data_IF_524018571914
#
_entry.id   IF_524018571914
#
_cell.length_a   1.000
_cell.length_b   1.000
_cell.length_c   1.000
_cell.angle_alpha   90.00
_cell.angle_beta   90.00
_cell.angle_gamma   90.00
#
_symmetry.space_group_name_H-M   'P 1'
#
loop_
_entity.id
_entity.type
_entity.pdbx_description
1 polymer ?
#
# COMPACT_ATOMS: atom_id res chain seq x y z
N UNK A 1 21.61 7.14 12.26
CA UNK A 1 20.19 6.98 12.67
C UNK A 1 20.25 8.48 13.37
N UNK A 2 19.41 9.60 13.16
CA UNK A 2 19.14 10.84 13.94
C UNK A 2 18.22 11.48 13.37
N UNK A 3 18.00 12.78 13.87
CA UNK A 3 16.92 13.36 13.68
C UNK A 3 17.02 14.91 12.83
N UNK A 4 17.01 14.98 11.83
CA UNK A 4 17.44 16.46 10.85
C UNK A 4 15.86 16.90 10.60
N UNK A 5 16.64 18.25 10.47
CA UNK A 5 15.31 19.49 10.28
C UNK A 5 16.17 20.30 9.38
N UNK A 6 16.02 20.08 7.86
CA UNK A 6 16.12 20.69 6.75
C UNK A 6 15.38 21.74 6.17
N UNK A 7 16.19 22.88 5.93
CA UNK A 7 15.33 23.92 5.22
C UNK A 7 16.51 24.71 4.01
N UNK A 8 15.97 25.77 3.41
CA UNK A 8 16.68 26.32 2.38
C UNK A 8 16.24 27.49 2.68
N UNK A 9 17.41 28.57 3.03
CA UNK A 9 17.56 29.85 3.27
C UNK A 9 16.95 30.68 2.27
N UNK A 10 16.03 31.83 1.80
CA UNK A 10 15.82 32.45 0.95
C UNK A 10 16.64 33.91 1.26
N UNK A 11 16.68 35.03 -0.07
CA UNK A 11 17.38 36.30 0.05
C UNK A 11 16.33 37.51 0.33
N UNK A 12 15.06 37.35 0.55
CA UNK A 12 14.13 38.65 0.81
C UNK A 12 14.39 39.16 2.56
N UNK A 13 14.31 40.14 2.74
CA UNK A 13 14.21 40.88 4.18
C UNK A 13 12.92 40.67 4.63
N UNK A 14 13.30 39.69 5.73
CA UNK A 14 12.58 39.29 6.14
C UNK A 14 11.97 39.95 7.47
N UNK A 15 11.00 40.42 7.51
CA UNK A 15 10.35 41.31 8.70
C UNK A 15 9.43 40.28 9.60
N UNK A 16 9.88 41.15 10.94
CA UNK A 16 9.64 40.47 12.15
C UNK A 16 8.29 39.83 11.94
N UNK A 17 7.59 39.08 12.62
CA UNK A 17 6.28 38.24 12.68
C UNK A 17 5.89 37.49 13.86
N UNK A 18 5.00 37.15 14.02
CA UNK A 18 4.52 36.28 15.26
C UNK A 18 3.81 34.66 14.03
N UNK A 19 4.89 33.73 14.39
CA UNK A 19 4.40 32.75 13.62
C UNK A 19 3.40 31.80 14.61
N UNK A 20 2.49 30.86 14.22
CA UNK A 20 1.67 29.97 15.01
C UNK A 20 2.02 28.89 14.24
N UNK A 21 2.24 28.02 15.41
CA UNK A 21 1.33 26.50 14.75
C UNK A 21 0.72 25.57 16.03
N UNK A 22 0.08 25.39 16.26
CA UNK A 22 -1.03 24.80 17.52
C UNK A 22 -1.15 25.79 18.11
N UNK A 23 -0.70 25.10 19.56
CA UNK A 23 -0.93 26.38 20.97
C UNK A 23 0.69 27.40 21.06
N UNK A 24 1.18 26.95 20.15
CA UNK A 24 2.48 27.26 20.03
C UNK A 24 2.64 29.00 19.29
N UNK A 25 3.08 29.86 20.03
CA UNK A 25 3.61 30.97 19.02
C UNK A 25 4.78 31.50 19.55
N UNK A 26 5.95 32.37 17.99
CA UNK A 26 6.88 32.68 18.73
C UNK A 26 6.98 33.86 17.76
N UNK A 27 7.21 35.14 18.30
CA UNK A 27 7.70 35.99 17.58
C UNK A 27 9.45 35.94 16.45
N UNK A 28 9.45 35.93 15.77
CA UNK A 28 10.70 36.17 15.10
C UNK A 28 10.84 36.41 13.66
N UNK A 29 11.88 36.97 13.24
CA UNK A 29 11.93 37.35 11.46
C UNK A 29 12.50 35.95 10.35
N UNK A 30 12.65 34.80 11.11
CA UNK A 30 13.14 33.65 10.63
C UNK A 30 11.97 32.33 10.75
N UNK A 31 11.49 32.17 9.79
CA UNK A 31 10.83 30.39 10.18
C UNK A 31 11.73 29.41 10.36
N UNK A 32 12.52 29.41 9.94
CA UNK A 32 13.52 28.03 10.55
C UNK A 32 13.94 28.46 12.31
N UNK A 33 13.84 29.92 12.57
CA UNK A 33 14.17 29.82 14.07
C UNK A 33 13.00 29.11 14.90
N UNK A 34 11.80 29.76 14.09
CA UNK A 34 10.87 28.83 15.08
C UNK A 34 10.38 27.66 15.00
N UNK A 35 10.32 27.01 13.64
CA UNK A 35 10.10 25.30 13.63
C UNK A 35 11.32 25.22 14.49
N UNK A 36 12.63 25.26 14.26
CA UNK A 36 13.93 24.59 15.33
C UNK A 36 13.44 24.82 16.45
N UNK A 37 12.60 25.95 17.26
CA UNK A 37 12.01 26.05 18.58
C UNK A 37 11.16 24.83 18.73
N UNK A 38 10.48 25.16 18.37
CA UNK A 38 9.48 24.63 17.78
C UNK A 38 9.69 22.68 18.22
N UNK A 39 10.29 22.15 17.11
CA UNK A 39 10.46 20.57 17.24
C UNK A 39 11.70 20.53 18.07
N UNK A 40 12.49 21.26 18.09
CA UNK A 40 14.61 20.40 18.35
C UNK A 40 14.65 21.00 19.69
N UNK A 41 13.75 21.20 20.89
CA UNK A 41 14.16 21.26 22.07
C UNK A 41 14.66 20.11 22.65
N UNK A 42 13.88 18.62 22.75
CA UNK A 42 14.42 17.75 22.94
C UNK A 42 15.68 17.10 22.66
N UNK A 43 16.29 17.48 21.13
CA UNK A 43 17.18 16.96 20.51
C UNK A 43 18.76 17.23 20.88
N UNK A 44 19.77 16.27 20.44
CA UNK A 44 21.10 16.09 21.09
C UNK A 44 22.12 16.25 20.24
N UNK A 45 23.40 16.12 20.36
CA UNK A 45 24.31 16.73 19.35
C UNK A 45 24.58 15.46 18.36
N UNK A 46 23.65 14.62 18.24
CA UNK A 46 23.25 13.77 17.29
C UNK A 46 22.55 14.40 15.85
N UNK A 47 21.39 15.02 16.24
CA UNK A 47 20.47 15.28 15.88
C UNK A 47 21.11 16.69 14.96
N UNK A 48 20.77 17.45 13.99
CA UNK A 48 21.52 18.19 12.92
C UNK A 48 20.32 19.08 12.37
N UNK A 49 20.26 20.40 12.80
CA UNK A 49 19.49 21.80 11.90
C UNK A 49 20.11 21.87 10.70
N UNK A 50 20.07 21.63 9.45
CA UNK A 50 20.54 21.91 8.00
C UNK A 50 19.65 22.83 7.42
N UNK A 51 21.16 23.75 7.02
CA UNK A 51 20.61 25.04 6.20
C UNK A 51 21.32 24.96 5.41
N UNK A 52 20.77 24.93 4.37
CA UNK A 52 20.73 25.07 2.67
C UNK A 52 20.89 26.40 2.21
N UNK A 53 22.12 26.63 1.51
CA UNK A 53 22.08 28.44 1.19
C UNK A 53 22.71 28.57 -0.47
N UNK A 54 22.17 29.52 -0.51
CA UNK A 54 22.93 30.33 -2.25
C UNK A 54 23.66 31.05 -1.90
N UNK A 55 24.64 31.36 -2.56
CA UNK A 55 26.03 32.51 -2.09
C UNK A 55 25.42 33.71 -1.69
N UNK A 56 23.93 34.19 -2.16
CA UNK A 56 23.20 35.36 -2.06
C UNK A 56 22.14 35.19 -0.42
N UNK A 57 21.73 34.23 -0.14
CA UNK A 57 20.97 34.16 1.11
C UNK A 57 22.44 33.63 2.32
N UNK A 58 23.79 33.10 1.55
CA UNK A 58 24.27 33.31 2.93
C UNK A 58 25.13 34.56 3.25
N UNK A 59 25.31 35.60 2.29
CA UNK A 59 25.96 36.79 2.38
C UNK A 59 24.52 37.82 3.33
N UNK A 60 22.78 37.74 2.87
CA UNK A 60 22.44 38.49 3.22
C UNK A 60 21.83 38.19 4.66
N UNK A 61 21.09 36.92 4.78
CA UNK A 61 20.37 36.40 5.68
C UNK A 61 21.14 35.57 6.58
N UNK A 62 22.23 34.63 6.50
CA UNK A 62 22.72 33.89 6.93
C UNK A 62 23.47 34.45 8.56
N UNK A 63 24.47 35.14 7.71
CA UNK A 63 25.22 36.31 8.52
C UNK A 63 25.69 37.47 8.24
N UNK A 64 24.97 38.56 7.93
CA UNK A 64 25.23 39.69 7.31
C UNK A 64 26.03 40.78 8.04
N UNK A 65 27.32 40.48 7.56
CA UNK A 65 28.19 41.22 8.38
C UNK A 65 27.71 43.24 8.71
N UNK A 66 26.30 43.52 8.03
CA UNK A 66 26.72 45.01 8.12
C UNK A 66 24.70 45.32 8.86
N UNK A 67 23.86 44.68 8.84
CA UNK A 67 22.83 44.28 9.74
C UNK A 67 22.77 43.20 10.45
N UNK A 68 22.80 43.39 12.04
CA UNK A 68 23.05 42.72 12.76
C UNK A 68 21.37 41.78 12.93
N UNK A 69 20.46 42.74 12.70
CA UNK A 69 19.22 41.54 12.42
C UNK A 69 18.74 40.62 11.62
N UNK A 70 19.94 40.51 10.46
CA UNK A 70 19.87 39.64 9.43
C UNK A 70 20.93 38.84 9.75
N UNK A 71 20.44 37.83 10.57
CA UNK A 71 21.52 36.84 11.12
C UNK A 71 21.47 35.77 11.68
N UNK A 72 20.20 35.08 10.82
CA UNK A 72 19.95 33.52 11.10
C UNK A 72 20.84 32.64 12.02
N UNK A 73 22.00 32.45 11.50
CA UNK A 73 23.12 31.72 12.01
C UNK A 73 23.32 32.02 13.77
N UNK A 74 23.37 33.58 14.76
CA UNK A 74 23.42 34.13 15.63
C UNK A 74 22.04 33.34 16.36
N UNK A 75 20.86 33.78 15.98
CA UNK A 75 19.38 33.17 16.10
C UNK A 75 19.54 31.60 16.63
N UNK A 76 20.03 30.73 15.88
CA UNK A 76 20.59 29.83 15.79
C UNK A 76 21.17 29.19 17.02
N UNK A 77 22.31 29.93 17.42
CA UNK A 77 23.34 29.82 17.99
C UNK A 77 23.33 29.66 19.39
N UNK A 78 22.18 31.11 19.72
CA UNK A 78 21.56 31.20 20.71
C UNK A 78 20.79 30.06 21.55
N UNK A 79 20.14 29.53 20.10
CA UNK A 79 19.34 28.49 20.98
C UNK A 79 20.11 27.35 21.74
N UNK A 80 21.53 27.32 22.15
CA UNK A 80 22.78 26.66 22.85
C UNK A 80 22.17 26.78 23.94
N UNK A 81 22.59 28.54 24.07
CA UNK A 81 22.53 28.75 25.57
C UNK A 81 20.89 28.84 26.16
N UNK A 82 19.74 28.54 25.66
CA UNK A 82 18.52 27.97 25.75
C UNK A 82 18.51 26.36 26.06
N UNK A 83 19.60 25.98 26.25
CA UNK A 83 19.21 24.17 26.27
C UNK A 83 19.33 23.99 24.94
N UNK A 84 19.03 24.06 23.60
CA UNK A 84 19.24 22.89 22.84
C UNK A 84 20.67 22.13 22.21
N UNK A 85 20.33 21.38 22.17
CA UNK A 85 21.49 19.96 22.09
C UNK A 85 21.86 19.85 20.63
N UNK A 86 21.38 20.12 19.40
CA UNK A 86 21.34 19.74 17.80
C UNK A 86 22.71 20.67 17.64
N UNK A 87 23.60 19.90 16.59
CA UNK A 87 24.37 20.64 15.65
C UNK A 87 23.66 21.11 14.73
N UNK A 88 24.09 22.25 13.83
CA UNK A 88 24.03 23.23 12.74
C UNK A 88 25.19 23.00 11.83
N UNK A 89 24.58 22.63 10.88
CA UNK A 89 25.58 22.50 9.80
C UNK A 89 24.89 23.59 8.41
N UNK A 90 25.68 24.02 8.11
CA UNK A 90 25.33 25.02 6.61
C UNK A 90 25.98 24.28 5.66
N UNK A 91 25.36 24.25 4.31
CA UNK A 91 25.72 23.28 2.76
C UNK A 91 24.92 24.25 2.05
N UNK A 92 26.09 24.59 0.84
CA UNK A 92 26.07 25.32 -0.28
C UNK A 92 25.15 24.64 -1.47
N UNK A 93 24.28 25.49 -1.82
CA UNK A 93 23.78 25.19 -3.01
C UNK A 93 23.59 26.01 -4.09
N UNK A 94 23.05 25.64 -5.42
CA UNK A 94 23.42 26.33 -6.82
C UNK A 94 22.04 27.12 -6.28
N UNK A 95 21.44 28.26 -7.65
CA UNK A 95 20.28 29.34 -7.44
C UNK A 95 19.48 28.27 -8.34
N UNK A 96 19.68 27.72 -8.68
CA UNK A 96 18.29 26.33 -9.44
C UNK A 96 17.61 27.42 -10.73
N UNK A 97 18.48 27.55 -11.23
CA UNK A 97 17.83 28.38 -12.28
C UNK A 97 17.39 27.86 -13.70
N UNK A 98 18.25 26.10 -13.60
CA UNK A 98 18.02 25.95 -14.77
C UNK A 98 17.98 23.95 -14.32
N UNK A 99 18.12 22.84 -14.91
CA UNK A 99 17.50 21.35 -14.88
C UNK A 99 18.52 21.12 -13.79
N UNK A 100 19.85 21.62 -14.24
CA UNK A 100 21.33 21.07 -14.03
C UNK A 100 21.40 21.44 -12.40
N UNK A 101 21.04 22.66 -12.02
CA UNK A 101 21.06 22.97 -10.62
C UNK A 101 20.16 22.62 -10.25
N UNK A 102 18.77 21.80 -10.24
CA UNK A 102 17.88 21.45 -10.09
C UNK A 102 18.29 20.44 -9.48
N UNK A 103 19.30 19.12 -10.38
CA UNK A 103 19.28 18.06 -9.83
C UNK A 103 21.18 18.30 -8.85
N UNK A 104 21.21 18.87 -9.23
CA UNK A 104 22.90 19.41 -7.95
C UNK A 104 21.98 19.50 -6.29
N UNK A 105 20.49 20.36 -6.23
CA UNK A 105 20.09 20.65 -5.31
C UNK A 105 19.31 19.34 -5.02
N UNK A 106 18.70 18.35 -5.62
CA UNK A 106 18.55 17.15 -5.18
C UNK A 106 19.59 16.34 -4.35
N UNK A 107 20.72 16.44 -5.26
CA UNK A 107 21.77 16.14 -4.65
C UNK A 107 22.42 16.29 -3.77
N UNK A 108 22.37 17.39 -2.90
CA UNK A 108 22.66 18.27 -2.33
C UNK A 108 21.94 17.71 -0.87
N UNK A 109 20.89 17.41 -1.23
CA UNK A 109 19.91 17.93 -0.15
C UNK A 109 19.01 15.89 0.37
N UNK A 110 19.51 15.59 -0.69
CA UNK A 110 19.86 13.76 -0.52
C UNK A 110 21.11 13.29 0.49
N UNK A 111 22.29 13.56 -0.17
CA UNK A 111 23.03 12.88 0.48
C UNK A 111 23.24 13.07 1.95
N UNK A 112 22.95 14.60 2.31
CA UNK A 112 22.67 14.94 3.71
C UNK A 112 21.88 14.05 4.14
N UNK A 113 20.83 13.67 3.82
CA UNK A 113 19.74 12.65 4.31
C UNK A 113 20.44 10.94 4.77
N UNK A 114 20.70 10.63 5.66
CA UNK A 114 21.71 8.90 5.85
C UNK A 114 20.11 7.67 7.02
N UNK A 115 20.67 6.64 6.26
CA UNK A 115 19.62 5.60 6.27
C UNK A 115 19.00 5.46 7.86
N UNK A 116 18.20 5.40 7.82
CA UNK A 116 16.77 5.23 9.04
C UNK A 116 16.33 6.61 9.54
N UNK A 117 16.88 8.16 9.00
CA UNK A 117 16.90 9.08 10.09
C UNK A 117 15.30 9.75 10.25
N UNK A 118 15.07 10.27 10.62
CA UNK A 118 13.82 10.93 10.94
C UNK A 118 13.65 12.33 10.05
N UNK A 119 13.13 13.24 9.62
CA UNK A 119 13.02 14.33 8.56
C UNK A 119 11.96 15.18 8.84
N UNK A 120 12.57 16.59 9.43
CA UNK A 120 11.56 17.17 9.44
C UNK A 120 11.88 18.69 8.58
N UNK A 121 11.31 19.07 7.42
CA UNK A 121 11.19 19.58 6.06
C UNK A 121 10.70 20.95 6.49
N UNK A 122 11.56 21.74 6.01
CA UNK A 122 10.52 23.63 5.35
C UNK A 122 11.30 23.44 4.49
N UNK A 123 9.57 23.98 3.96
CA UNK A 123 9.52 24.19 1.76
C UNK A 123 8.86 25.92 1.87
N UNK A 124 9.08 26.75 3.24
CA UNK A 124 8.77 28.11 3.38
C UNK A 124 9.45 28.55 2.22
N UNK A 125 10.87 28.91 2.09
CA UNK A 125 11.72 29.80 1.05
C UNK A 125 12.71 29.08 0.13
N UNK A 126 12.79 29.32 -0.52
CA UNK A 126 13.22 28.96 -1.39
C UNK A 126 12.89 29.16 -2.95
N UNK A 127 13.12 28.12 -3.57
CA UNK A 127 12.28 28.42 -5.28
C UNK A 127 11.17 28.11 -5.37
N UNK A 128 10.30 28.78 -6.44
CA UNK A 128 8.98 28.06 -6.46
C UNK A 128 8.97 26.84 -6.79
N UNK A 129 9.80 26.01 -7.28
CA UNK A 129 10.00 24.51 -7.74
C UNK A 129 10.25 23.66 -6.27
N UNK A 130 10.41 24.53 -4.99
CA UNK A 130 11.17 23.49 -3.90
C UNK A 130 9.96 22.94 -3.48
N UNK A 131 8.82 23.09 -3.16
CA UNK A 131 7.73 21.76 -2.90
C UNK A 131 7.53 20.92 -3.65
N UNK A 132 7.59 21.12 -4.41
CA UNK A 132 7.70 19.74 -5.80
C UNK A 132 9.48 18.96 -5.51
N UNK A 133 10.15 19.86 -5.67
CA UNK A 133 11.84 18.85 -5.17
C UNK A 133 11.89 18.46 -3.68
N UNK A 134 11.45 19.22 -2.95
CA UNK A 134 11.60 18.54 -1.43
C UNK A 134 10.87 17.38 -1.39
N UNK A 135 9.31 17.08 -1.91
CA UNK A 135 8.40 16.35 -2.02
C UNK A 135 9.08 14.78 -2.60
N UNK A 136 9.71 15.24 -4.11
CA UNK A 136 10.40 14.29 -4.51
C UNK A 136 11.96 13.53 -3.90
N UNK A 137 12.33 14.51 -3.04
CA UNK A 137 13.78 14.11 -2.42
C UNK A 137 13.37 13.05 -1.44
N UNK A 138 12.34 13.46 -0.52
CA UNK A 138 11.88 12.80 0.57
C UNK A 138 11.25 11.50 0.24
N UNK A 139 10.35 11.81 -0.97
CA UNK A 139 9.95 10.01 -1.35
C UNK A 139 10.58 9.47 -1.84
N UNK A 140 11.96 9.73 -2.41
CA UNK A 140 13.02 8.81 -2.88
C UNK A 140 13.95 8.48 -2.16
N UNK A 141 14.10 9.00 -0.93
CA UNK A 141 14.86 9.19 0.14
C UNK A 141 13.95 7.80 1.42
N UNK A 142 13.09 8.03 1.51
CA UNK A 142 12.00 6.82 1.77
C UNK A 142 12.28 5.33 1.22
N UNK A 143 12.38 5.56 0.18
CA UNK A 143 12.86 4.27 -0.46
C UNK A 143 14.31 3.50 -0.30
N UNK A 144 15.18 4.49 -0.82
CA UNK A 144 16.80 4.63 -0.68
C UNK A 144 17.06 4.14 0.79
N UNK A 145 16.37 5.44 1.57
CA UNK A 145 17.46 5.34 2.85
C UNK A 145 16.17 4.54 4.12
N UNK A 146 15.32 4.06 3.79
CA UNK A 146 14.84 3.77 4.85
C UNK A 146 14.19 4.78 5.99
N UNK A 147 14.13 6.49 5.42
CA UNK A 147 13.95 7.53 6.16
C UNK A 147 12.34 7.51 6.80
N UNK A 148 11.93 7.95 8.01
CA UNK A 148 10.70 8.68 8.53
C UNK A 148 10.56 10.22 8.29
N UNK A 149 9.69 10.50 7.36
CA UNK A 149 9.22 11.87 7.78
C UNK A 149 8.10 12.33 8.83
N UNK A 150 8.84 13.33 9.54
CA UNK A 150 8.22 13.68 10.86
C UNK A 150 7.24 14.57 10.70
N UNK A 151 7.89 15.49 9.74
CA UNK A 151 6.91 16.69 9.25
C UNK A 151 7.09 17.35 8.06
N UNK A 152 6.42 17.94 7.50
CA UNK A 152 6.49 18.67 6.69
C UNK A 152 5.88 20.28 6.68
N UNK A 153 6.95 21.55 6.53
CA UNK A 153 5.78 22.73 6.92
C UNK A 153 6.21 23.97 6.35
N UNK A 154 5.26 24.50 6.57
CA UNK A 154 5.08 26.20 5.06
C UNK A 154 4.86 26.89 6.32
N UNK A 155 5.32 28.13 6.34
CA UNK A 155 4.93 29.71 7.09
C UNK A 155 4.47 30.46 5.86
N UNK A 156 3.14 30.62 6.07
CA UNK A 156 2.55 31.09 4.99
C UNK A 156 2.41 32.88 5.04
N UNK A 157 3.88 32.94 5.30
CA UNK A 157 3.73 34.70 5.29
C UNK A 157 3.17 35.60 4.26
N UNK A 158 2.92 35.26 3.10
CA UNK A 158 2.45 36.02 2.30
C UNK A 158 0.79 36.08 2.34
N UNK A 159 0.17 35.91 3.66
CA UNK A 159 -1.48 36.05 4.06
C UNK A 159 -1.41 37.24 5.18
N UNK A 160 0.18 37.65 5.35
CA UNK A 160 0.17 38.93 5.94
C UNK A 160 -0.23 40.58 5.25
N UNK A 161 -0.93 40.43 4.26
CA UNK A 161 -0.98 41.42 2.82
C UNK A 161 -0.37 42.55 3.20
N UNK A 162 -1.06 43.08 4.45
CA UNK A 162 -0.65 44.58 5.08
C UNK A 162 1.11 44.61 5.72
N UNK A 163 1.71 43.49 5.57
CA UNK A 163 2.56 43.30 6.70
C UNK A 163 2.52 44.55 8.01
N UNK A 164 1.17 43.63 8.81
CA UNK A 164 0.67 44.36 9.75
C UNK A 164 1.47 43.52 11.05
N UNK A 165 2.76 44.31 11.77
CA UNK A 165 3.31 43.53 12.97
C UNK A 165 2.62 42.84 14.06
N UNK A 166 1.27 42.73 14.16
CA UNK A 166 0.52 42.23 15.26
C UNK A 166 -0.36 40.97 14.23
N UNK A 167 0.08 40.70 12.84
CA UNK A 167 -0.79 39.96 12.44
C UNK A 167 -0.20 37.89 12.52
N UNK A 168 -0.95 37.28 13.05
CA UNK A 168 -0.80 35.88 13.39
C UNK A 168 -0.26 35.50 11.95
N UNK A 169 1.07 35.02 11.27
CA UNK A 169 0.99 33.85 10.25
C UNK A 169 1.20 32.35 11.10
N UNK A 170 0.58 32.08 10.09
CA UNK A 170 -0.26 30.49 10.10
C UNK A 170 1.04 29.57 9.41
N UNK A 171 1.47 28.91 10.38
CA UNK A 171 2.56 27.61 9.53
C UNK A 171 1.21 26.33 9.49
N UNK A 172 1.22 26.20 8.35
CA UNK A 172 0.79 24.98 7.87
C UNK A 172 1.71 23.46 7.93
N UNK A 173 1.28 22.26 8.35
CA UNK A 173 1.58 21.16 8.81
C UNK A 173 1.01 20.41 7.29
N UNK A 174 1.85 20.04 5.87
CA UNK A 174 1.54 19.76 4.84
C UNK A 174 2.18 18.20 4.79
N UNK A 175 2.83 17.56 6.21
CA UNK A 175 2.64 15.98 5.81
C UNK A 175 1.63 15.19 5.73
N UNK A 176 0.73 15.24 5.36
CA UNK A 176 -0.95 14.93 5.14
C UNK A 176 -0.86 14.42 3.83
N UNK A 177 0.02 15.43 3.04
CA UNK A 177 0.15 15.33 1.70
C UNK A 177 0.77 13.85 0.96
N UNK A 178 2.13 13.73 1.95
CA UNK A 178 2.78 12.90 1.59
C UNK A 178 1.76 11.46 2.14
N UNK A 179 1.33 11.46 3.31
CA UNK A 179 0.24 10.58 3.44
C UNK A 179 -0.36 10.34 2.46
N UNK A 180 -0.96 10.69 1.76
CA UNK A 180 -2.20 10.66 0.73
C UNK A 180 -1.63 9.74 -0.88
N UNK A 181 -0.02 10.23 -0.68
CA UNK A 181 0.65 9.66 -1.78
C UNK A 181 1.01 8.06 -1.74
N UNK A 182 1.43 8.37 -0.31
CA UNK A 182 1.55 6.89 0.36
C UNK A 182 0.73 5.73 -0.25
N UNK A 183 -0.90 6.17 0.69
CA UNK A 183 -2.08 5.40 0.09
C UNK A 183 -2.32 5.47 -1.78
N UNK A 184 -2.36 6.52 -2.16
CA UNK A 184 -2.19 5.98 -3.72
C UNK A 184 -1.47 5.14 -3.82
N UNK A 185 -0.04 5.06 -3.73
CA UNK A 185 0.84 4.11 -3.79
C UNK A 185 0.64 2.55 -3.41
N UNK A 186 -0.12 2.64 -2.26
CA UNK A 186 -0.56 1.24 -1.57
C UNK A 186 -1.77 0.43 -2.37
N UNK A 187 -2.98 1.77 -2.51
CA UNK A 187 -4.10 1.49 -3.59
C UNK A 187 -3.66 0.99 -5.03
N UNK A 188 -2.89 1.81 -5.85
CA UNK A 188 -2.42 1.12 -7.10
C UNK A 188 -1.33 -0.19 -7.43
N UNK A 189 -1.17 -0.55 -6.12
CA UNK A 189 -0.30 -2.27 -5.93
C UNK A 189 -1.11 -2.50 -5.65
N UNK A 190 -1.95 -2.63 -4.90
CA UNK A 190 -3.21 -3.47 -4.86
C UNK A 190 -4.35 -3.37 -5.82
N UNK A 191 -4.06 -2.90 -7.02
CA UNK A 191 -4.89 -2.87 -8.07
C UNK A 191 -4.58 -3.73 -8.97
N UNK A 192 -3.22 -3.53 -9.16
CA UNK A 192 -2.24 -4.53 -10.14
C UNK A 192 -1.73 -5.92 -9.73
N UNK A 193 -1.41 -6.01 -8.36
CA UNK A 193 -0.94 -6.91 -8.05
C UNK A 193 -1.49 -8.01 -6.60
N UNK A 194 -2.73 -7.53 -6.30
CA UNK A 194 -4.07 -7.89 -5.81
C UNK A 194 -3.44 -7.92 -3.82
N UNK A 195 -2.30 -7.39 -3.73
CA UNK A 195 -1.84 -7.52 -2.31
C UNK A 195 -2.45 -6.22 -1.39
N UNK A 196 -2.88 -6.70 -0.49
CA UNK A 196 -3.52 -5.21 0.30
C UNK A 196 -2.45 -5.37 1.50
N UNK A 197 -1.40 -5.77 1.98
CA UNK A 197 -0.33 -5.72 3.16
C UNK A 197 -0.02 -4.08 3.12
N UNK A 198 0.35 -3.76 1.82
CA UNK A 198 0.96 -2.27 2.08
C UNK A 198 0.05 -0.91 2.42
N UNK A 199 -1.66 -1.55 2.39
CA UNK A 199 -2.74 -0.66 2.72
C UNK A 199 -2.77 -0.90 3.97
N UNK A 200 -3.03 -1.86 4.97
CA UNK A 200 -2.65 -1.90 6.00
C UNK A 200 -1.85 -1.50 6.65
N UNK A 201 -0.24 -1.65 6.51
CA UNK A 201 1.06 -1.16 6.96
C UNK A 201 0.76 0.47 6.48
N UNK A 202 0.16 1.24 5.53
CA UNK A 202 0.40 2.79 5.63
C UNK A 202 -1.46 3.30 6.78
N UNK A 203 -2.43 2.31 6.70
CA UNK A 203 -3.43 2.70 7.91
C UNK A 203 -2.51 2.19 9.39
N UNK A 204 -1.77 1.54 9.24
CA UNK A 204 -1.54 1.63 10.91
C UNK A 204 -0.54 2.46 11.37
N UNK A 205 0.18 3.03 10.27
CA UNK A 205 1.67 4.19 10.61
C UNK A 205 0.79 5.39 11.11
N UNK A 206 0.19 5.83 9.51
CA UNK A 206 -0.42 6.97 9.01
C UNK A 206 -1.48 7.54 9.81
N UNK A 207 -2.44 6.97 10.42
CA UNK A 207 -3.33 6.83 11.78
C UNK A 207 -3.10 7.13 13.16
N UNK A 208 -1.65 6.36 13.40
CA UNK A 208 -1.20 6.12 14.77
C UNK A 208 -1.85 7.14 15.47
N UNK A 209 -1.54 8.39 15.68
CA UNK A 209 -1.81 9.36 16.37
C UNK A 209 -3.24 8.99 17.20
N UNK A 210 -4.20 9.13 15.85
CA UNK A 210 -5.90 9.38 15.64
C UNK A 210 -6.23 7.97 16.37
N UNK A 211 -5.50 6.84 16.05
CA UNK A 211 -5.88 5.17 16.65
C UNK A 211 -5.44 5.40 18.10
N UNK A 212 -4.60 6.30 18.43
CA UNK A 212 -3.85 6.24 20.17
C UNK A 212 -5.49 7.46 20.60
N UNK A 213 -5.68 8.38 20.19
CA UNK A 213 -6.49 8.93 20.68
C UNK A 213 -8.23 8.46 20.19
N UNK A 214 -8.54 6.87 20.05
CA UNK A 214 -9.53 6.27 19.78
C UNK A 214 -10.39 7.12 19.04
N UNK A 215 -9.92 7.69 17.66
CA UNK A 215 -10.84 8.72 16.71
C UNK A 215 -11.45 7.75 15.92
N UNK A 216 -13.02 7.61 15.85
CA UNK A 216 -13.87 6.16 15.45
C UNK A 216 -13.71 6.32 13.32
N UNK A 217 -13.24 7.28 13.11
CA UNK A 217 -12.96 7.56 11.71
C UNK A 217 -11.41 6.37 11.20
N UNK A 218 -10.33 6.99 12.17
CA UNK A 218 -9.34 6.20 12.28
C UNK A 218 -9.75 4.74 11.76
N UNK A 219 -10.32 4.36 13.10
CA UNK A 219 -10.32 3.01 13.94
C UNK A 219 -11.27 2.14 12.56
N UNK A 220 -12.26 2.48 12.03
CA UNK A 220 -13.23 2.69 10.61
C UNK A 220 -11.83 1.84 9.47
N UNK A 221 -11.52 3.32 9.22
CA UNK A 221 -10.27 2.75 8.10
C UNK A 221 -9.32 1.65 8.06
N UNK A 222 -8.72 1.53 9.53
CA UNK A 222 -8.12 0.75 10.25
C UNK A 222 -8.31 -0.47 9.69
N UNK A 223 -9.34 -0.68 10.58
CA UNK A 223 -10.48 -1.90 10.28
C UNK A 223 -10.89 -2.71 8.93
N UNK A 224 -11.51 -1.95 7.92
CA UNK A 224 -11.24 -1.98 6.92
C UNK A 224 -10.08 -2.19 6.54
N UNK A 225 -8.53 -1.64 5.77
CA UNK A 225 -7.20 -2.00 5.73
C UNK A 225 -6.88 -3.68 6.14
N UNK A 226 -7.18 -3.78 7.48
CA UNK A 226 -6.81 -5.08 7.80
C UNK A 226 -7.51 -5.93 7.48
N UNK A 227 -9.08 -5.92 7.13
CA UNK A 227 -10.02 -7.21 6.86
C UNK A 227 -9.71 -7.13 5.23
N UNK A 228 -9.64 -6.11 4.31
CA UNK A 228 -9.31 -6.05 3.18
C UNK A 228 -7.60 -6.81 3.28
N UNK A 229 -6.72 -7.09 3.98
CA UNK A 229 -5.39 -7.71 4.05
C UNK A 229 -5.90 -9.12 3.85
N UNK A 230 -6.76 -9.50 4.72
CA UNK A 230 -7.24 -10.88 5.31
C UNK A 230 -7.66 -11.56 4.31
N UNK A 231 -8.94 -10.43 3.26
CA UNK A 231 -9.45 -10.97 2.28
C UNK A 231 -8.49 -11.34 1.19
N UNK A 232 -7.28 -10.41 0.98
CA UNK A 232 -6.24 -10.81 -0.18
C UNK A 232 -5.50 -12.03 0.41
N UNK A 233 -5.17 -12.50 1.70
CA UNK A 233 -4.45 -13.03 2.32
C UNK A 233 -5.38 -14.71 2.45
N UNK A 234 -6.38 -14.48 2.31
CA UNK A 234 -7.69 -16.12 2.12
C UNK A 234 -7.51 -16.11 0.82
N UNK A 235 -7.41 -15.41 -0.10
CA UNK A 235 -7.07 -16.10 -2.12
C UNK A 235 -5.50 -16.47 -1.86
N UNK A 236 -4.29 -15.78 -1.54
CA UNK A 236 -3.01 -16.19 -1.25
C UNK A 236 -2.90 -17.50 -0.75
N UNK A 237 -3.43 -18.02 0.17
CA UNK A 237 -3.42 -19.11 0.52
C UNK A 237 -4.77 -20.33 0.54
N UNK A 238 -5.62 -19.90 -0.61
CA UNK A 238 -6.24 -20.76 -1.41
C UNK A 238 -7.56 -21.16 -0.55
N UNK A 239 -8.07 -20.10 0.08
CA UNK A 239 -9.03 -20.80 1.46
C UNK A 239 -10.40 -20.54 0.71
N UNK A 240 -10.84 -21.51 -1.10
CA UNK A 240 -11.83 -21.32 -1.40
C UNK A 240 -13.00 -21.76 -1.06
N UNK A 241 -13.00 -22.87 0.00
CA UNK A 241 -13.97 -23.50 1.08
C UNK A 241 -14.71 -22.28 1.59
N UNK A 242 -16.34 -22.27 0.69
CA UNK A 242 -17.30 -21.27 1.43
C UNK A 242 -17.31 -21.80 3.05
N UNK A 243 -17.38 -20.92 3.92
CA UNK A 243 -17.99 -20.88 5.73
C UNK A 243 -18.57 -19.80 5.78
N UNK A 244 -20.29 -19.95 6.29
CA UNK A 244 -20.72 -19.19 6.70
C UNK A 244 -20.51 -18.40 8.68
N UNK A 245 -20.86 -17.56 8.90
CA UNK A 245 -20.06 -17.00 10.31
C UNK A 245 -18.83 -16.96 10.22
N UNK A 246 -18.62 -16.75 11.91
CA UNK A 246 -16.97 -16.81 12.57
C UNK A 246 -15.67 -16.90 12.01
N UNK A 247 -15.34 -16.57 10.69
CA UNK A 247 -14.16 -17.73 11.11
C UNK A 247 -13.25 -16.67 9.60
N UNK A 248 -13.34 -15.17 9.35
CA UNK A 248 -13.01 -14.34 8.59
C UNK A 248 -11.31 -14.68 7.43
N UNK A 249 -10.95 -15.40 8.31
CA UNK A 249 -9.51 -16.17 8.28
C UNK A 249 -9.22 -17.37 7.68
N UNK A 250 -10.55 -17.85 7.44
CA UNK A 250 -10.61 -20.07 7.29
C UNK A 250 -11.39 -19.32 5.62
N UNK A 251 -11.31 -18.25 4.99
CA UNK A 251 -12.35 -18.55 4.05
C UNK A 251 -12.47 -16.93 3.04
N UNK A 252 -12.40 -17.35 2.06
CA UNK A 252 -12.49 -16.08 1.03
C UNK A 252 -13.67 -15.21 0.67
N UNK A 253 -14.97 -16.23 1.05
CA UNK A 253 -16.08 -15.65 1.10
C UNK A 253 -16.13 -15.25 2.55
N UNK A 254 -15.62 -15.23 3.24
CA UNK A 254 -16.35 -14.93 5.21
C UNK A 254 -15.55 -13.48 5.08
N UNK A 255 -14.33 -13.64 4.60
CA UNK A 255 -12.92 -12.41 4.79
C UNK A 255 -13.64 -11.83 3.69
N UNK A 256 -13.63 -11.31 2.67
CA UNK A 256 -14.38 -10.44 1.97
C UNK A 256 -15.94 -9.51 2.56
N UNK A 257 -16.95 -10.64 3.01
CA UNK A 257 -18.25 -9.94 3.60
C UNK A 257 -17.81 -9.36 4.68
N UNK A 258 -16.88 -9.85 5.71
CA UNK A 258 -16.11 -8.89 6.88
C UNK A 258 -15.40 -7.21 5.74
N UNK A 259 -14.90 -7.72 4.61
CA UNK A 259 -13.72 -6.60 4.43
C UNK A 259 -14.76 -5.79 4.04
N UNK A 260 -16.12 -5.91 3.21
CA UNK A 260 -17.37 -5.40 2.45
C UNK A 260 -18.37 -4.56 3.45
N UNK A 261 -17.97 -5.03 5.06
CA UNK A 261 -19.17 -4.64 5.87
C UNK A 261 -18.32 -3.65 6.41
N UNK A 262 -16.18 -3.62 6.83
CA UNK A 262 -16.02 -2.79 6.71
C UNK A 262 -16.00 -1.43 5.92
N UNK A 263 -15.81 -1.51 5.10
CA UNK A 263 -15.96 -0.81 4.01
C UNK A 263 -16.91 0.34 3.80
N UNK A 264 -18.55 -0.54 4.29
CA UNK A 264 -19.93 0.63 4.64
C UNK A 264 -19.70 1.35 5.74
N UNK A 265 -19.34 0.72 7.11
CA UNK A 265 -19.25 1.79 8.26
C UNK A 265 -17.96 2.86 7.79
N UNK A 266 -16.68 2.58 6.91
CA UNK A 266 -16.30 3.47 6.72
C UNK A 266 -16.88 5.10 5.70
N UNK A 267 -17.62 4.31 4.51
CA UNK A 267 -18.35 5.23 3.89
C UNK A 267 -20.06 6.09 4.67
N UNK A 268 -20.12 5.33 5.97
CA UNK A 268 -21.13 6.13 6.34
C UNK A 268 -20.16 6.72 7.36
N UNK A 269 -19.48 6.43 7.66
CA UNK A 269 -18.52 7.69 8.91
C UNK A 269 -17.77 8.85 7.96
N UNK A 270 -17.16 8.52 7.37
CA UNK A 270 -15.96 9.19 6.70
C UNK A 270 -16.45 10.30 5.92
N UNK A 271 -17.36 10.92 5.82
CA UNK A 271 -18.21 11.97 5.15
C UNK A 271 -17.99 13.03 5.73
N UNK A 272 -16.77 13.53 6.46
CA UNK A 272 -16.33 14.77 6.19
C UNK A 272 -14.69 14.78 6.73
N UNK A 273 -13.66 16.10 6.64
CA UNK A 273 -12.39 16.11 7.11
C UNK A 273 -11.55 15.41 6.50
N UNK A 274 -10.34 15.14 6.49
CA UNK A 274 -9.12 15.06 5.56
C UNK A 274 -9.37 13.01 5.28
N UNK A 275 -9.64 12.38 6.07
CA UNK A 275 -10.10 10.75 5.71
C UNK A 275 -11.06 10.97 4.64
N UNK A 276 -11.91 11.75 4.19
CA UNK A 276 -13.05 11.76 3.32
C UNK A 276 -12.08 11.30 1.70
N UNK A 277 -10.24 11.74 1.76
CA UNK A 277 -10.00 11.45 0.38
C UNK A 277 -9.58 10.83 0.06
N UNK A 278 -9.85 9.83 1.13
CA UNK A 278 -9.22 8.17 0.69
C UNK A 278 -10.47 7.46 0.29
N UNK A 279 -11.83 8.11 0.36
CA UNK A 279 -12.86 7.36 -0.47
C UNK A 279 -13.00 6.76 -1.90
N UNK A 280 -12.83 8.39 -3.09
CA UNK A 280 -12.60 7.37 -4.12
C UNK A 280 -11.54 6.22 -4.39
N UNK A 281 -9.65 6.10 -3.67
CA UNK A 281 -9.54 5.29 -3.72
C UNK A 281 -10.27 3.66 -3.02
N UNK A 282 -10.86 3.91 -1.79
CA UNK A 282 -11.44 2.70 -1.91
C UNK A 282 -12.92 2.35 -2.47
N UNK A 283 -13.58 3.21 -3.56
CA UNK A 283 -14.47 2.34 -4.28
C UNK A 283 -13.72 2.09 -5.68
N UNK A 284 -12.75 2.37 -5.80
CA UNK A 284 -11.83 1.32 -6.66
C UNK A 284 -11.70 -0.07 -6.14
N UNK A 285 -11.39 -0.16 -5.17
CA UNK A 285 -11.31 -1.24 -4.33
C UNK A 285 -12.25 -2.26 -4.01
N UNK A 286 -13.63 -1.54 -4.08
CA UNK A 286 -14.97 -2.30 -4.22
C UNK A 286 -14.95 -2.72 -5.56
N UNK A 287 -15.00 -1.71 -6.42
CA UNK A 287 -15.27 -2.19 -7.95
C UNK A 287 -14.65 -3.43 -8.58
N UNK A 288 -13.19 -3.37 -7.73
CA UNK A 288 -11.91 -4.32 -7.88
C UNK A 288 -12.66 -5.88 -7.54
N UNK A 289 -13.17 -5.42 -6.61
CA UNK A 289 -13.32 -6.67 -5.74
C UNK A 289 -14.77 -7.21 -5.74
N UNK A 290 -15.67 -6.91 -6.31
CA UNK A 290 -17.55 -6.98 -6.69
C UNK A 290 -17.91 -8.22 -6.86
N UNK A 291 -16.89 -9.08 -7.76
CA UNK A 291 -17.34 -10.31 -8.30
C UNK A 291 -17.16 -11.44 -7.04
N UNK A 292 -16.87 -11.18 -5.80
CA UNK A 292 -16.76 -12.02 -4.73
C UNK A 292 -18.22 -11.90 -3.92
N UNK A 293 -18.66 -10.97 -4.68
CA UNK A 293 -20.63 -10.67 -3.75
C UNK A 293 -21.10 -11.76 -4.42
N UNK A 294 -20.88 -13.60 -4.07
CA UNK A 294 -21.60 -14.26 -3.81
C UNK A 294 -21.93 -15.37 -2.89
N UNK A 295 -22.85 -16.29 -2.89
CA UNK A 295 -23.02 -17.06 -1.56
C UNK A 295 -22.80 -18.31 -2.10
N UNK A 296 -21.95 -18.77 -2.65
CA UNK A 296 -21.72 -19.97 -3.69
C UNK A 296 -20.26 -20.69 -3.98
N UNK A 297 -20.33 -21.73 -3.53
CA UNK A 297 -18.43 -22.26 -3.92
C UNK A 297 -17.94 -22.09 -5.04
N UNK A 298 -19.11 -21.96 -6.28
CA UNK A 298 -18.61 -22.35 -7.91
C UNK A 298 -18.25 -20.92 -8.06
N UNK A 299 -19.38 -20.13 -7.75
CA UNK A 299 -19.06 -18.74 -8.41
C UNK A 299 -17.77 -17.88 -7.20
N UNK A 300 -17.41 -18.21 -6.20
CA UNK A 300 -16.33 -18.00 -5.38
C UNK A 300 -14.65 -18.39 -5.95
N UNK A 301 -15.24 -19.52 -6.32
CA UNK A 301 -13.59 -20.24 -7.10
C UNK A 301 -13.69 -19.41 -8.92
N UNK A 302 -14.40 -19.40 -9.03
CA UNK A 302 -14.49 -18.57 -10.80
C UNK A 302 -14.17 -17.12 -10.50
N UNK A 303 -14.73 -16.45 -8.97
CA UNK A 303 -13.70 -15.30 -9.08
C UNK A 303 -12.40 -15.01 -8.38
N UNK A 304 -12.04 -16.21 -7.76
CA UNK A 304 -10.83 -16.47 -7.33
C UNK A 304 -9.84 -16.90 -8.85
N UNK A 305 -9.98 -17.55 -9.44
CA UNK A 305 -9.71 -17.64 -10.67
C UNK A 305 -9.70 -16.55 -11.51
N UNK A 306 -10.33 -15.73 -12.11
CA UNK A 306 -10.21 -14.74 -12.59
C UNK A 306 -9.21 -13.89 -11.92
N UNK A 307 -9.84 -12.96 -10.59
CA UNK A 307 -8.76 -12.50 -9.60
C UNK A 307 -7.48 -12.73 -9.90
N UNK A 308 -6.79 -13.56 -9.80
CA UNK A 308 -5.47 -14.42 -9.71
C UNK A 308 -4.95 -14.32 -11.10
N UNK A 309 -5.92 -14.70 -11.86
CA UNK A 309 -5.51 -14.47 -13.51
C UNK A 309 -4.73 -12.90 -13.71
N UNK A 310 -5.78 -11.79 -13.25
CA UNK A 310 -5.64 -10.33 -13.69
C UNK A 310 -4.46 -9.93 -12.88
N UNK A 311 -4.36 -10.37 -11.85
CA UNK A 311 -3.11 -9.95 -10.44
C UNK A 311 -1.58 -10.95 -10.56
N UNK A 312 -1.82 -11.40 -11.82
CA UNK A 312 -0.32 -12.97 -12.02
C UNK A 312 0.64 -13.97 -10.69
N UNK A 313 -1.04 -13.97 -10.12
CA UNK A 313 -1.01 -14.84 -9.14
C UNK A 313 -1.28 -16.52 -9.44
N UNK A 314 -0.14 -17.31 -10.66
CA UNK A 314 -0.32 -18.31 -11.62
C UNK A 314 -0.69 -19.57 -10.95
N UNK A 315 0.41 -19.93 -10.41
CA UNK A 315 -0.47 -20.75 -9.20
C UNK A 315 -1.82 -20.81 -8.43
N UNK A 316 -1.88 -19.99 -7.48
CA UNK A 316 -3.05 -20.01 -6.97
C UNK A 316 -4.59 -20.10 -8.38
N UNK A 317 -4.03 -19.49 -9.52
CA UNK A 317 -5.07 -19.67 -10.52
C UNK A 317 -4.98 -21.13 -10.78
N UNK A 318 -3.96 -21.82 -11.64
CA UNK A 318 -4.30 -23.42 -11.14
C UNK A 318 -4.94 -24.24 -10.31
N UNK A 319 -4.54 -23.87 -8.82
CA UNK A 319 -5.34 -23.98 -8.09
C UNK A 319 -6.46 -24.05 -7.55
N UNK A 320 -7.18 -22.60 -7.84
CA UNK A 320 -8.44 -22.42 -7.69
C UNK A 320 -9.38 -23.12 -8.93
N UNK A 321 -8.61 -23.10 -9.91
CA UNK A 321 -9.48 -23.90 -11.22
C UNK A 321 -9.96 -25.38 -10.96
N UNK A 322 -8.72 -26.01 -10.67
CA UNK A 322 -8.66 -27.57 -10.44
C UNK A 322 -9.91 -27.69 -9.00
N UNK A 323 -9.98 -27.10 -7.95
CA UNK A 323 -11.11 -26.75 -7.08
C UNK A 323 -12.37 -26.62 -7.55
N UNK A 324 -12.58 -25.11 -8.35
CA UNK A 324 -13.74 -25.23 -9.18
C UNK A 324 -14.15 -26.01 -9.90
N UNK A 325 -13.47 -26.43 -10.40
CA UNK A 325 -13.65 -27.89 -11.61
C UNK A 325 -14.21 -29.08 -10.82
N UNK A 326 -14.23 -29.71 -9.86
CA UNK A 326 -14.52 -30.59 -8.73
C UNK A 326 -15.52 -29.99 -7.85
N UNK A 327 -15.50 -28.95 -7.59
CA UNK A 327 -17.14 -28.23 -6.99
C UNK A 327 -18.14 -28.42 -7.89
N UNK A 328 -17.98 -27.64 -9.51
CA UNK A 328 -18.74 -27.84 -10.68
C UNK A 328 -19.62 -29.12 -10.33
N UNK A 329 -18.69 -30.20 -10.53
CA UNK A 329 -19.11 -31.89 -10.80
C UNK A 329 -19.83 -31.94 -9.37
N UNK A 330 -19.26 -31.55 -8.14
CA UNK A 330 -20.28 -31.69 -7.09
C UNK A 330 -21.82 -31.22 -6.85
N UNK A 331 -21.78 -30.30 -7.70
CA UNK A 331 -22.77 -29.49 -7.46
C UNK A 331 -24.28 -30.23 -8.86
N UNK A 332 -23.75 -30.28 -9.90
CA UNK A 332 -23.96 -31.37 -11.09
C UNK A 332 -24.77 -32.27 -10.51
N UNK A 333 -24.02 -33.10 -9.33
CA UNK A 333 -24.64 -34.58 -9.30
C UNK A 333 -24.47 -34.71 -8.01
N UNK A 334 -25.14 -33.56 -7.46
CA UNK A 334 -26.06 -33.51 -5.99
C UNK A 334 -25.11 -34.26 -4.97
N UNK A 335 -23.71 -33.85 -5.34
CA UNK A 335 -22.64 -34.61 -4.17
C UNK A 335 -22.27 -33.01 -3.44
N UNK A 336 -21.90 -33.37 -1.54
CA UNK A 336 -21.38 -32.52 -0.99
C UNK A 336 -20.16 -31.87 -2.00
N UNK A 337 -20.91 -30.77 -1.96
CA UNK A 337 -18.70 -29.95 -2.79
C UNK A 337 -18.29 -29.76 -1.14
N UNK A 338 -18.44 -30.27 -0.19
CA UNK A 338 -17.63 -29.11 1.13
C UNK A 338 -16.72 -31.04 1.98
N UNK A 339 -17.22 -31.97 1.23
CA UNK A 339 -17.01 -33.20 2.07
C UNK A 339 -16.06 -34.03 1.57
N UNK A 340 -14.69 -34.40 2.14
CA UNK A 340 -13.67 -34.90 1.42
C UNK A 340 -13.66 -36.14 0.74
N UNK A 341 -14.75 -37.09 1.07
CA UNK A 341 -14.43 -38.00 0.43
C UNK A 341 -15.65 -38.37 -1.13
N UNK A 342 -16.27 -37.14 -0.83
CA UNK A 342 -16.80 -37.19 -2.56
C UNK A 342 -16.40 -36.27 -3.25
N UNK A 343 -15.18 -35.25 -2.81
CA UNK A 343 -14.00 -34.31 -3.90
C UNK A 343 -13.33 -35.79 -4.24
N UNK A 344 -12.70 -36.18 -3.75
CA UNK A 344 -10.87 -36.91 -3.40
C UNK A 344 -11.43 -38.21 -3.76
N UNK A 345 -12.72 -38.62 -2.97
CA UNK A 345 -12.55 -40.79 -3.15
C UNK A 345 -13.20 -40.88 -4.38
N UNK A 346 -14.59 -39.85 -4.73
CA UNK A 346 -15.25 -39.66 -6.15
C UNK A 346 -15.30 -39.09 -6.74
N UNK A 347 -15.54 -37.72 -6.67
CA UNK A 347 -15.63 -37.35 -7.99
C UNK A 347 -14.11 -36.82 -8.67
N UNK A 348 -12.97 -36.59 -8.38
CA UNK A 348 -11.86 -36.63 -8.45
C UNK A 348 -10.86 -37.87 -9.24
N UNK A 349 -11.25 -39.11 -8.42
CA UNK A 349 -11.01 -40.73 -9.46
C UNK A 349 -11.77 -40.84 -10.16
N UNK A 350 -13.50 -40.76 -10.30
CA UNK A 350 -14.10 -40.62 -11.13
C UNK A 350 -13.98 -40.01 -13.31
N UNK A 351 -13.64 -38.70 -12.42
CA UNK A 351 -12.96 -37.64 -13.65
C UNK A 351 -11.24 -38.21 -14.04
N UNK A 352 -10.55 -38.95 -13.52
CA UNK A 352 -9.42 -39.37 -13.67
C UNK A 352 -9.49 -40.78 -14.95
N UNK A 353 -10.51 -41.72 -14.19
CA UNK A 353 -10.86 -43.01 -14.86
C UNK A 353 -11.70 -42.61 -16.36
N UNK A 354 -11.98 -41.73 -16.17
CA UNK A 354 -12.92 -41.34 -17.48
C UNK A 354 -12.20 -40.51 -18.48
N UNK A 355 -10.99 -39.51 -17.96
CA UNK A 355 -10.34 -39.23 -18.90
C UNK A 355 -9.22 -39.71 -19.63
N UNK A 356 -8.38 -41.06 -18.53
CA UNK A 356 -7.49 -42.19 -19.09
C UNK A 356 -8.47 -43.11 -19.64
N UNK A 357 -9.28 -43.16 -19.95
CA UNK A 357 -10.73 -44.43 -20.38
C UNK A 357 -9.73 -45.78 -19.84
N UNK A 358 -9.70 -46.35 -18.22
CA UNK A 358 -9.28 -47.14 -17.56
C UNK A 358 -10.11 -48.21 -17.51
N UNK A 359 -10.23 -49.26 -17.75
CA UNK A 359 -10.66 -50.49 -17.77
C UNK A 359 -11.25 -50.34 -16.76
N UNK A 360 -11.99 -51.33 -16.03
CA UNK A 360 -12.68 -51.10 -14.61
C UNK A 360 -12.27 -52.25 -14.06
N UNK A 361 -11.44 -53.45 -14.30
CA UNK A 361 -10.85 -53.90 -13.49
C UNK A 361 -9.53 -53.75 -12.62
N UNK A 362 -9.32 -52.58 -13.68
CA UNK A 362 -7.97 -51.64 -13.11
C UNK A 362 -8.12 -50.90 -12.22
N UNK A 363 -9.51 -50.65 -11.74
CA UNK A 363 -9.72 -49.38 -10.80
C UNK A 363 -8.97 -49.14 -9.64
N UNK A 364 -8.12 -48.50 -9.48
CA UNK A 364 -7.58 -47.95 -8.02
C UNK A 364 -8.73 -47.11 -6.84
N UNK A 365 -9.75 -47.63 -6.55
CA UNK A 365 -10.64 -47.08 -5.74
C UNK A 365 -10.93 -48.06 -4.65
N UNK A 366 -12.00 -47.66 -3.36
CA UNK A 366 -12.88 -48.26 -2.56
C UNK A 366 -14.00 -48.70 -3.61
N UNK A 367 -13.78 -50.16 -2.67
CA UNK A 367 -15.40 -51.00 -2.37
C UNK A 367 -16.52 -50.04 -1.90
N UNK A 368 -16.53 -49.49 -1.02
CA UNK A 368 -17.61 -48.83 -0.97
C UNK A 368 -17.98 -47.70 -1.56
N UNK A 369 -17.39 -47.37 -2.45
CA UNK A 369 -17.48 -46.31 -3.43
C UNK A 369 -17.87 -46.85 -4.82
N UNK A 370 -17.47 -47.88 -5.11
CA UNK A 370 -17.06 -48.13 -7.07
C UNK A 370 -18.52 -47.50 -7.17
N UNK A 371 -19.50 -48.39 -7.13
CA UNK A 371 -21.08 -48.37 -8.00
C UNK A 371 -20.90 -46.69 -7.88
N UNK A 372 -21.25 -45.80 -7.03
CA UNK A 372 -21.45 -44.54 -7.41
C UNK A 372 -20.62 -43.95 -8.18
N UNK A 373 -19.12 -44.43 -8.06
CA UNK A 373 -17.92 -43.95 -9.13
C UNK A 373 -17.79 -44.55 -10.49
N UNK A 374 -18.53 -45.46 -10.79
CA UNK A 374 -19.11 -45.83 -11.67
C UNK A 374 -20.08 -45.16 -12.53
N UNK A 375 -21.19 -45.12 -11.61
CA UNK A 375 -22.45 -43.86 -12.22
C UNK A 375 -22.05 -42.49 -12.66
N UNK A 376 -20.61 -42.07 -12.02
CA UNK A 376 -20.65 -40.87 -12.44
C UNK A 376 -19.47 -40.77 -13.57
N UNK A 377 -18.67 -41.68 -13.70
CA UNK A 377 -17.99 -42.17 -15.09
C UNK A 377 -18.20 -42.20 -16.45
N UNK A 378 -19.48 -42.80 -16.07
CA UNK A 378 -20.78 -43.21 -17.33
C UNK A 378 -21.39 -41.70 -17.60
N UNK A 379 -21.88 -41.11 -16.39
CA UNK A 379 -22.56 -39.62 -17.15
C UNK A 379 -21.70 -38.40 -17.02
N UNK A 380 -19.94 -38.67 -16.65
CA UNK A 380 -19.00 -37.25 -17.11
C UNK A 380 -18.81 -37.21 -18.41
N UNK A 381 -19.45 -36.01 -18.78
CA UNK A 381 -18.84 -35.77 -20.12
C UNK A 381 -17.24 -36.15 -20.44
N UNK A 382 -16.60 -36.81 -21.32
CA UNK A 382 -15.45 -37.14 -21.88
C UNK A 382 -14.79 -35.70 -22.22
N UNK A 383 -15.06 -34.58 -22.51
CA UNK A 383 -14.71 -33.47 -22.79
C UNK A 383 -14.12 -33.30 -21.67
N UNK A 384 -14.96 -32.84 -20.53
CA UNK A 384 -15.05 -32.62 -19.20
C UNK A 384 -14.00 -32.88 -18.33
N UNK A 385 -13.51 -34.24 -18.39
CA UNK A 385 -12.38 -35.06 -17.76
C UNK A 385 -11.44 -34.68 -18.71
N UNK A 386 -11.10 -34.82 -19.71
CA UNK A 386 -9.74 -34.49 -20.41
C UNK A 386 -9.69 -33.08 -20.36
N UNK A 387 -10.39 -32.14 -20.11
CA UNK A 387 -10.12 -30.86 -19.59
C UNK A 387 -9.42 -30.71 -18.12
N UNK A 388 -10.35 -31.63 -17.26
CA UNK A 388 -10.05 -31.23 -15.94
C UNK A 388 -8.67 -32.03 -15.68
N UNK A 389 -7.86 -32.99 -16.57
CA UNK A 389 -7.27 -33.51 -16.46
C UNK A 389 -5.71 -32.45 -16.91
N UNK A 390 -5.91 -31.93 -18.02
CA UNK A 390 -4.97 -30.92 -18.60
C UNK A 390 -4.64 -30.10 -17.18
N UNK A 391 -5.91 -29.28 -16.68
CA UNK A 391 -5.44 -28.40 -15.43
C UNK A 391 -4.71 -28.85 -14.63
N UNK A 392 -5.08 -29.95 -14.08
CA UNK A 392 -3.87 -31.44 -12.97
C UNK A 392 -2.54 -31.55 -13.38
N UNK A 393 -2.51 -31.45 -14.91
CA UNK A 393 -0.98 -31.58 -15.33
C UNK A 393 -0.57 -30.54 -15.39
N UNK A 394 -0.98 -29.42 -15.82
CA UNK A 394 0.13 -28.41 -15.89
C UNK A 394 0.26 -27.79 -14.11
N UNK A 395 -0.81 -28.05 -13.28
CA UNK A 395 -0.71 -27.90 -11.88
C UNK A 395 0.50 -28.55 -11.15
N UNK A 396 0.55 -29.82 -11.51
CA UNK A 396 1.48 -30.56 -11.06
C UNK A 396 2.78 -29.77 -11.23
N UNK A 397 2.94 -29.80 -12.34
CA UNK A 397 4.04 -28.84 -12.70
C UNK A 397 4.84 -27.72 -11.88
N UNK A 398 4.17 -27.31 -11.67
CA UNK A 398 4.24 -26.18 -11.22
C UNK A 398 4.34 -26.26 -9.90
N UNK A 399 3.72 -27.43 -9.29
CA UNK A 399 3.90 -27.49 -7.41
C UNK A 399 5.51 -28.35 -7.69
N UNK A 400 6.06 -28.95 -8.74
CA UNK A 400 6.53 -29.84 -8.48
C UNK A 400 8.09 -29.32 -8.79
N UNK A 401 8.44 -27.85 -9.09
CA UNK A 401 9.14 -26.57 -8.96
C UNK A 401 9.54 -27.21 -10.27
N UNK A 402 9.40 -27.33 -11.30
CA UNK A 402 10.20 -27.95 -12.87
C UNK A 402 10.69 -29.30 -12.47
N UNK A 403 10.88 -30.10 -11.59
CA UNK A 403 11.21 -31.56 -11.25
C UNK A 403 10.72 -32.38 -12.28
N UNK A 404 10.12 -32.15 -13.69
CA UNK A 404 9.35 -33.29 -14.02
C UNK A 404 10.29 -33.19 -15.58
N UNK A 405 10.20 -34.07 -16.31
CA UNK A 405 10.81 -34.73 -17.81
C UNK A 405 10.15 -33.71 -18.60
N UNK A 406 9.33 -33.32 -18.41
CA UNK A 406 8.88 -32.48 -19.54
C UNK A 406 8.25 -30.62 -18.81
N UNK A 407 9.16 -30.16 -18.46
CA UNK A 407 9.41 -28.47 -18.50
C UNK A 407 8.36 -27.76 -19.24
N UNK A 408 7.28 -26.85 -18.85
CA UNK A 408 6.70 -26.02 -19.71
C UNK A 408 7.44 -24.80 -19.87
N UNK A 409 7.62 -24.25 -20.97
CA UNK A 409 7.96 -22.71 -20.47
C UNK A 409 7.48 -21.46 -19.82
N UNK A 410 7.57 -20.89 -19.33
CA UNK A 410 7.26 -19.98 -18.20
C UNK A 410 6.38 -18.94 -18.50
N UNK A 411 6.12 -18.60 -20.15
CA UNK A 411 5.40 -17.59 -20.74
C UNK A 411 4.21 -19.14 -21.28
N UNK A 412 4.19 -20.13 -21.18
CA UNK A 412 2.94 -21.14 -21.79
C UNK A 412 1.61 -20.85 -20.42
N UNK A 413 2.05 -21.12 -18.83
CA UNK A 413 1.29 -21.20 -17.92
C UNK A 413 0.31 -19.75 -17.82
N UNK A 414 0.83 -19.14 -18.15
CA UNK A 414 0.20 -17.50 -17.69
C UNK A 414 -1.20 -17.59 -19.55
N UNK A 415 -0.46 -18.22 -20.30
CA UNK A 415 -1.54 -18.11 -21.72
C UNK A 415 -2.51 -19.26 -21.41
N UNK A 416 -1.94 -20.46 -21.03
CA UNK A 416 -2.82 -21.52 -21.17
C UNK A 416 -3.71 -21.60 -19.30
N UNK A 417 -3.64 -20.91 -18.59
CA UNK A 417 -4.44 -20.60 -17.29
C UNK A 417 -5.49 -19.74 -17.92
N UNK A 418 -5.67 -18.91 -19.06
CA UNK A 418 -6.40 -18.27 -19.76
C UNK A 418 -7.29 -18.97 -20.61
N UNK A 419 -6.87 -19.85 -21.46
CA UNK A 419 -7.39 -20.51 -22.21
C UNK A 419 -8.23 -21.50 -21.33
N UNK A 420 -7.76 -21.92 -20.31
CA UNK A 420 -8.29 -22.90 -19.33
C UNK A 420 -9.77 -22.63 -18.44
N UNK A 421 -9.59 -21.46 -18.00
CA UNK A 421 -10.65 -20.72 -17.64
C UNK A 421 -11.14 -20.05 -18.67
N UNK A 422 -11.37 -19.42 -19.79
CA UNK A 422 -12.23 -19.19 -20.64
C UNK A 422 -13.08 -20.30 -21.05
N UNK A 423 -12.48 -21.79 -21.41
CA UNK A 423 -12.75 -23.12 -21.62
C UNK A 423 -13.97 -23.67 -20.37
N UNK A 424 -13.90 -23.20 -19.35
CA UNK A 424 -14.48 -23.67 -18.26
C UNK A 424 -15.53 -22.74 -18.32
N UNK A 425 -15.87 -21.18 -18.13
CA UNK A 425 -16.97 -20.54 -18.30
C UNK A 425 -17.62 -20.77 -19.65
N UNK A 426 -17.35 -21.41 -20.92
CA UNK A 426 -17.94 -21.89 -21.72
C UNK A 426 -18.88 -23.02 -21.29
N UNK A 427 -18.25 -24.15 -20.64
CA UNK A 427 -18.62 -25.49 -20.25
C UNK A 427 -20.25 -25.08 -19.52
N UNK A 428 -19.31 -24.29 -17.87
CA UNK A 428 -20.31 -24.10 -16.97
C UNK A 428 -21.46 -23.45 -17.96
N UNK A 429 -21.77 -22.68 -18.80
CA UNK A 429 -22.59 -21.86 -19.35
C UNK A 429 -23.61 -22.58 -20.65
N UNK A 430 -22.92 -23.30 -20.90
CA UNK A 430 -24.16 -24.43 -21.69
C UNK A 430 -24.94 -25.22 -21.28
N UNK A 431 -25.03 -25.53 -20.13
CA UNK A 431 -25.79 -26.23 -19.29
C UNK A 431 -26.50 -25.47 -18.37
#
# INVERSE_FOLDING_TARGET
MGKKFISILGTNDYQETIYNLGDFTFKTSYIQEFLTRYFCKDWDKEDKVIIFLTEDARKLNWNNELISTRRLKTKLESLKDEGYGFTILDKDIPEGKNEEEIWQIFRCIFDEIEEGDEVIFDITHGFRSLPMLALTVLNYAKVVKDIKILGIYYGAFELNKNRDSEFIVPVFDLTNFDSILEWSYAVNAFLKYGNAKHISDVANISLREKLIQRDPDAIAVRNFANSLNNFTSAILTCRGKFIEGFGAEKSIYSAYQNMKNNLMDVKDRCSKGPLQMLLPLFDKIEKRTKNFDSRDNLHIGIATVGWCIENDLIEQAYTALDEAAITYVCQRFGLDETNSIHREEIVAKALNIKALNRPRDTWKIDKEYEEKIAELVDKIDKDFADFYQSIKGIRNDLNHFGYTDNVKKISDFKREIKNLYDNFKKIISDK
#
